data_IF_742047918829
#
_entry.id   IF_742047918829
#
_cell.length_a   1.000
_cell.length_b   1.000
_cell.length_c   1.000
_cell.angle_alpha   90.00
_cell.angle_beta   90.00
_cell.angle_gamma   90.00
#
_symmetry.space_group_name_H-M   'P 1'
#
loop_
_entity.id
_entity.type
_entity.pdbx_description
1 polymer ?
#
# COMPACT_ATOMS: atom_id res chain seq x y z
N UNK A 1 33.14 -1.15 -10.99
CA UNK A 1 33.37 0.03 -10.98
C UNK A 1 32.48 -0.09 -9.54
N UNK A 2 32.68 -0.05 -7.91
CA UNK A 2 32.19 0.45 -6.94
C UNK A 2 31.37 1.92 -7.35
N UNK A 3 30.36 1.91 -7.23
CA UNK A 3 29.35 3.10 -7.00
C UNK A 3 29.39 3.61 -5.62
N UNK A 4 30.29 5.01 -5.74
CA UNK A 4 30.52 5.56 -4.59
C UNK A 4 29.16 5.78 -4.06
N UNK A 5 28.70 5.07 -2.81
CA UNK A 5 27.39 5.82 -1.87
C UNK A 5 28.22 7.09 -0.96
N UNK A 6 27.12 7.99 -1.33
CA UNK A 6 27.09 9.16 -0.64
C UNK A 6 27.26 9.38 0.73
N UNK A 7 27.80 10.33 1.55
CA UNK A 7 29.54 10.13 2.61
C UNK A 7 27.27 9.93 3.70
N UNK A 8 27.65 9.65 4.75
CA UNK A 8 26.72 8.99 5.79
C UNK A 8 25.92 10.20 6.15
N UNK A 9 26.43 11.70 6.31
CA UNK A 9 25.66 12.98 6.62
C UNK A 9 24.30 13.40 5.47
N UNK A 10 24.44 12.80 3.71
CA UNK A 10 23.41 12.40 2.96
C UNK A 10 22.53 11.90 2.70
N UNK A 11 22.73 10.70 3.59
CA UNK A 11 21.85 9.37 3.51
C UNK A 11 20.22 10.10 3.82
N UNK A 12 19.40 10.20 3.25
CA UNK A 12 17.81 10.11 3.84
C UNK A 12 17.55 9.13 5.46
N UNK A 13 17.20 10.17 6.32
CA UNK A 13 17.98 9.43 7.68
C UNK A 13 15.90 8.91 7.56
N UNK A 14 15.95 7.41 8.01
CA UNK A 14 14.17 7.14 8.44
C UNK A 14 14.00 7.98 9.82
N UNK A 15 12.65 8.11 9.56
CA UNK A 15 12.53 9.21 10.48
C UNK A 15 11.62 8.04 12.24
N UNK A 16 11.32 7.26 11.91
CA UNK A 16 11.04 6.24 13.35
C UNK A 16 11.79 5.22 13.84
N UNK A 17 12.92 5.65 14.04
CA UNK A 17 14.24 5.34 14.55
C UNK A 17 15.08 6.50 15.52
N UNK A 18 15.46 5.82 16.28
CA UNK A 18 15.97 6.74 17.56
C UNK A 18 17.46 6.90 17.45
N UNK A 19 18.09 7.70 17.93
CA UNK A 19 19.80 7.82 17.96
C UNK A 19 20.59 5.97 17.69
N UNK A 20 20.39 5.43 18.85
CA UNK A 20 20.66 3.96 18.46
C UNK A 20 20.10 2.92 18.14
N UNK A 21 19.52 3.24 16.74
CA UNK A 21 18.58 2.63 15.69
C UNK A 21 17.56 1.94 15.96
N UNK A 22 16.83 2.20 17.51
CA UNK A 22 15.86 1.56 17.64
C UNK A 22 14.35 1.81 16.89
N UNK A 23 13.08 1.06 16.86
CA UNK A 23 12.48 1.60 16.18
C UNK A 23 11.45 2.54 17.67
N UNK A 24 11.06 4.23 17.06
CA UNK A 24 10.25 5.22 17.97
C UNK A 24 9.42 5.80 17.14
N UNK A 25 8.16 6.01 17.70
CA UNK A 25 6.80 6.68 17.16
C UNK A 25 7.40 8.56 16.90
N UNK A 26 7.36 9.00 15.71
CA UNK A 26 7.73 10.34 16.01
C UNK A 26 6.94 11.18 16.55
N UNK A 27 7.82 12.62 17.69
CA UNK A 27 6.88 13.33 18.48
C UNK A 27 6.50 14.38 17.58
N UNK A 28 5.14 14.29 17.78
CA UNK A 28 4.49 15.54 16.94
C UNK A 28 3.90 16.13 17.93
N UNK A 29 4.06 16.54 18.94
CA UNK A 29 3.48 17.43 20.47
C UNK A 29 3.76 19.24 19.88
N UNK A 30 4.72 19.70 19.49
CA UNK A 30 5.44 20.76 19.23
C UNK A 30 4.52 20.93 17.44
N UNK A 31 4.00 19.96 16.73
CA UNK A 31 3.29 20.42 15.19
C UNK A 31 1.96 21.07 14.93
N UNK A 32 2.07 22.31 14.83
CA UNK A 32 0.47 22.75 14.47
C UNK A 32 -0.21 21.96 14.20
N UNK A 33 -1.81 21.77 14.54
CA UNK A 33 -2.46 20.64 13.86
C UNK A 33 -3.09 22.06 12.91
N UNK A 34 -3.18 21.32 11.33
CA UNK A 34 -3.29 21.65 9.43
C UNK A 34 -4.12 20.52 9.12
N UNK A 35 -4.96 20.91 8.10
CA UNK A 35 -6.30 20.04 7.48
C UNK A 35 -5.06 19.36 6.37
N UNK A 36 -5.30 18.13 6.52
CA UNK A 36 -4.86 17.08 5.92
C UNK A 36 -5.66 16.08 4.56
N UNK A 37 -4.90 15.57 3.82
CA UNK A 37 -5.51 14.96 2.84
C UNK A 37 -4.75 14.17 2.48
N UNK A 38 -5.26 12.48 2.17
CA UNK A 38 -4.75 11.27 1.70
C UNK A 38 -5.73 10.83 0.14
N UNK A 39 -5.08 10.34 -0.38
CA UNK A 39 -5.54 9.23 -1.32
C UNK A 39 -4.87 7.97 -1.94
N UNK A 40 -5.29 6.95 -1.56
CA UNK A 40 -4.72 5.62 -1.94
C UNK A 40 -5.36 4.92 -2.58
N UNK A 41 -4.95 3.99 -3.80
CA UNK A 41 -5.51 2.96 -4.59
C UNK A 41 -5.14 1.65 -4.50
N UNK A 42 -6.02 1.21 -4.65
CA UNK A 42 -5.37 -0.63 -4.74
C UNK A 42 -6.13 -1.24 -6.00
N UNK A 43 -5.92 -1.90 -6.83
CA UNK A 43 -5.67 -2.91 -7.60
C UNK A 43 -6.31 -4.64 -7.28
N UNK A 44 -7.42 -5.08 -7.90
CA UNK A 44 -7.52 -6.19 -7.52
C UNK A 44 -7.97 -6.92 -8.52
N UNK A 45 -7.02 -7.91 -9.44
CA UNK A 45 -7.01 -8.44 -10.94
C UNK A 45 -7.96 -9.73 -10.78
N UNK A 46 -9.16 -9.53 -11.50
CA UNK A 46 -9.70 -10.49 -11.79
C UNK A 46 -10.40 -11.47 -12.88
N UNK A 47 -10.78 -12.39 -13.07
CA UNK A 47 -11.45 -13.08 -14.29
C UNK A 47 -12.55 -12.35 -14.88
N UNK A 48 -12.88 -12.39 -15.94
CA UNK A 48 -14.03 -11.78 -16.79
C UNK A 48 -15.23 -12.76 -16.18
N UNK A 49 -15.13 -13.25 -15.97
CA UNK A 49 -16.00 -14.75 -15.54
C UNK A 49 -16.53 -13.85 -13.33
N UNK A 50 -15.62 -13.81 -13.28
CA UNK A 50 -15.69 -13.19 -11.86
C UNK A 50 -16.28 -11.69 -11.44
N UNK A 51 -15.49 -10.92 -12.74
CA UNK A 51 -15.96 -9.33 -13.05
C UNK A 51 -17.35 -9.28 -13.05
N UNK A 52 -17.91 -9.94 -14.16
CA UNK A 52 -19.38 -10.02 -14.30
C UNK A 52 -20.39 -11.13 -13.33
N UNK A 53 -20.07 -11.45 -12.29
CA UNK A 53 -20.28 -11.84 -11.30
C UNK A 53 -20.91 -11.22 -10.08
N UNK A 54 -19.44 -10.04 -9.82
CA UNK A 54 -19.38 -9.26 -8.69
C UNK A 54 -20.31 -7.86 -9.39
N UNK A 55 -20.66 -7.69 -10.54
CA UNK A 55 -21.31 -6.21 -11.16
C UNK A 55 -22.81 -6.71 -11.29
N UNK A 56 -23.04 -8.13 -10.84
CA UNK A 56 -24.27 -8.38 -11.13
C UNK A 56 -25.17 -8.99 -9.89
N UNK A 57 -24.32 -8.62 -9.16
CA UNK A 57 -24.70 -9.32 -7.88
C UNK A 57 -24.65 -10.66 -7.21
N UNK A 58 -24.85 -11.32 -8.04
CA UNK A 58 -24.93 -12.85 -8.25
C UNK A 58 -23.57 -13.08 -7.37
N UNK A 59 -22.81 -12.93 -6.46
CA UNK A 59 -22.01 -13.47 -5.84
C UNK A 59 -22.71 -14.18 -4.84
N UNK A 60 -21.84 -15.53 -4.56
CA UNK A 60 -23.05 -16.33 -2.77
C UNK A 60 -22.82 -15.40 -1.45
N UNK A 61 -22.28 -14.69 -1.18
CA UNK A 61 -21.97 -13.66 -0.32
C UNK A 61 -22.42 -12.29 -0.42
N UNK A 62 -23.62 -12.49 -1.42
CA UNK A 62 -24.23 -10.62 -1.59
C UNK A 62 -23.61 -9.69 -2.14
N UNK A 63 -23.42 -8.74 -1.55
CA UNK A 63 -22.81 -7.65 -2.43
C UNK A 63 -21.51 -7.06 -2.12
N UNK A 64 -20.71 -7.72 -2.79
CA UNK A 64 -18.94 -7.89 -3.15
C UNK A 64 -18.52 -6.16 -2.76
N UNK A 65 -19.02 -5.68 -3.73
CA UNK A 65 -18.75 -3.87 -3.55
C UNK A 65 -18.90 -3.47 -2.34
N UNK A 66 -19.94 -3.50 -2.03
CA UNK A 66 -20.44 -2.53 -0.56
C UNK A 66 -20.14 -2.95 0.78
N UNK A 67 -19.63 -4.36 0.20
CA UNK A 67 -19.05 -5.47 1.80
C UNK A 67 -17.56 -4.71 2.00
N UNK A 68 -16.91 -4.65 0.33
CA UNK A 68 -15.34 -4.15 0.99
C UNK A 68 -15.54 -2.61 0.91
N UNK A 69 -16.00 -1.87 1.14
CA UNK A 69 -16.36 -0.30 0.98
C UNK A 69 -16.01 -0.43 2.47
N UNK A 70 -17.19 -1.24 3.04
CA UNK A 70 -17.40 -1.03 4.61
C UNK A 70 -16.26 -1.60 5.16
N UNK A 71 -15.89 -2.69 5.07
CA UNK A 71 -14.75 -3.09 5.17
C UNK A 71 -13.22 -2.13 5.34
N UNK A 72 -12.99 -1.43 4.25
CA UNK A 72 -11.98 -0.51 3.93
C UNK A 72 -12.17 1.37 5.10
N UNK A 73 -13.66 1.34 5.48
CA UNK A 73 -13.77 2.37 5.83
C UNK A 73 -13.39 1.70 7.68
N UNK A 74 -13.92 0.45 7.81
CA UNK A 74 -13.29 0.03 9.40
C UNK A 74 -12.07 -0.22 9.53
N UNK A 75 -11.57 -0.62 8.04
CA UNK A 75 -9.94 -1.02 8.31
C UNK A 75 -9.17 0.32 8.66
N UNK A 76 -9.52 1.52 7.60
CA UNK A 76 -8.81 3.17 8.20
C UNK A 76 -9.01 3.83 9.46
N UNK A 77 -10.05 3.58 9.83
CA UNK A 77 -10.26 3.61 11.59
C UNK A 77 -9.21 2.85 12.25
N UNK A 78 -9.05 1.48 12.52
CA UNK A 78 -8.13 0.72 12.95
C UNK A 78 -6.74 1.03 12.73
N UNK A 79 -5.96 2.01 11.78
CA UNK A 79 -4.98 2.48 11.63
C UNK A 79 -3.98 2.40 12.45
N UNK A 80 -4.12 2.91 13.50
CA UNK A 80 -3.00 2.69 14.86
C UNK A 80 -3.16 1.69 15.41
N UNK A 81 -4.28 0.69 15.54
CA UNK A 81 -4.29 -0.99 15.87
C UNK A 81 -3.11 -1.61 15.28
N UNK A 82 -3.14 -1.38 13.92
CA UNK A 82 -2.53 -2.16 12.85
C UNK A 82 -1.01 -2.00 12.73
N UNK A 83 -0.72 -0.53 12.34
CA UNK A 83 0.42 -0.31 11.89
C UNK A 83 1.00 0.49 13.44
N UNK A 84 2.11 -0.02 14.13
CA UNK A 84 3.22 0.10 15.52
C UNK A 84 3.00 1.21 15.35
N UNK A 85 3.88 2.26 14.68
CA UNK A 85 4.54 3.66 14.62
C UNK A 85 3.16 4.75 14.24
N UNK A 86 1.78 4.11 14.07
CA UNK A 86 0.65 5.17 13.96
C UNK A 86 0.62 5.80 14.69
N UNK A 87 0.21 7.13 14.81
CA UNK A 87 -0.33 8.17 16.17
C UNK A 87 -2.00 7.40 15.83
N UNK A 88 -2.73 7.61 16.65
CA UNK A 88 -4.22 7.41 16.63
C UNK A 88 -4.58 9.10 16.05
N UNK A 89 -5.61 8.91 14.88
CA UNK A 89 -6.11 9.95 14.57
C UNK A 89 -7.72 9.94 14.73
N UNK A 90 -7.96 11.28 14.79
CA UNK A 90 -9.18 11.33 15.00
C UNK A 90 -9.86 11.65 13.38
N UNK A 91 -10.21 11.21 12.36
CA UNK A 91 -10.70 11.38 10.69
C UNK A 91 -11.77 11.86 11.34
N UNK A 92 -11.82 12.80 9.80
CA UNK A 92 -12.56 13.54 9.61
C UNK A 92 -13.71 13.58 8.55
N UNK A 93 -13.05 12.73 7.90
CA UNK A 93 -13.95 11.80 6.44
C UNK A 93 -12.92 10.41 5.91
N UNK A 94 -13.50 9.50 5.96
CA UNK A 94 -13.01 8.82 5.24
C UNK A 94 -14.21 7.98 4.11
N UNK A 95 -13.32 8.08 2.90
CA UNK A 95 -14.76 7.33 1.91
C UNK A 95 -13.32 6.38 1.41
N UNK A 96 -14.16 4.97 1.33
CA UNK A 96 -13.63 3.99 0.07
C UNK A 96 -14.72 4.19 -1.28
N UNK A 97 -14.26 3.91 -2.20
CA UNK A 97 -15.06 3.66 -3.14
C UNK A 97 -14.32 2.24 -3.96
N UNK A 98 -15.07 1.21 -4.72
CA UNK A 98 -14.67 0.42 -5.50
C UNK A 98 -15.69 0.40 -6.72
N UNK A 99 -14.35 0.50 -8.05
CA UNK A 99 -15.35 0.69 -8.85
C UNK A 99 -14.59 -0.54 -10.19
N UNK A 100 -15.32 -1.26 -11.09
CA UNK A 100 -15.19 -2.51 -11.88
C UNK A 100 -14.52 -1.37 -13.12
N UNK A 101 -13.40 -2.21 -13.53
CA UNK A 101 -12.51 -1.74 -14.91
C UNK A 101 -12.89 -3.02 -15.74
N UNK A 102 -13.48 -3.07 -16.56
CA UNK A 102 -13.40 -4.16 -17.15
C UNK A 102 -12.69 -4.11 -18.16
N UNK A 103 -12.05 -2.95 -18.87
CA UNK A 103 -11.17 -3.35 -19.98
C UNK A 103 -10.29 -3.06 -18.84
N UNK A 104 -9.42 -2.96 -18.07
CA UNK A 104 -8.32 -3.60 -17.30
C UNK A 104 -8.15 -4.76 -16.64
N UNK A 105 -9.66 -5.13 -16.66
CA UNK A 105 -9.51 -6.82 -15.68
C UNK A 105 -9.33 -6.81 -14.44
N UNK A 106 -9.50 -5.92 -13.67
CA UNK A 106 -9.39 -5.03 -12.07
C UNK A 106 -10.73 -4.47 -11.87
N UNK A 107 -10.84 -4.87 -10.35
CA UNK A 107 -11.52 -3.99 -9.55
C UNK A 107 -10.31 -2.70 -8.75
N UNK A 108 -11.18 -1.77 -8.99
CA UNK A 108 -10.21 -0.43 -8.63
C UNK A 108 -10.39 0.45 -7.68
N UNK A 109 -9.91 -0.04 -6.12
CA UNK A 109 -10.24 0.54 -5.12
C UNK A 109 -9.77 2.06 -4.68
N UNK A 110 -10.62 3.09 -4.40
CA UNK A 110 -10.33 4.28 -4.02
C UNK A 110 -10.21 4.47 -2.63
N UNK A 111 -9.46 4.99 -1.70
CA UNK A 111 -9.27 5.22 -0.57
C UNK A 111 -9.42 6.81 -0.26
N UNK A 112 -10.10 7.36 0.15
CA UNK A 112 -9.71 8.89 0.77
C UNK A 112 -9.69 9.48 2.10
N UNK A 113 -8.83 9.63 2.99
CA UNK A 113 -9.22 9.80 4.47
C UNK A 113 -8.69 11.58 4.51
N UNK A 114 -9.35 12.27 5.21
CA UNK A 114 -9.11 13.50 6.29
C UNK A 114 -8.95 13.60 7.30
N UNK A 115 -8.04 14.57 8.04
CA UNK A 115 -7.96 14.84 9.25
C UNK A 115 -7.74 16.05 9.55
N UNK A 116 -7.93 16.74 11.30
CA UNK A 116 -7.15 18.02 10.93
C UNK A 116 -6.17 17.88 12.31
N UNK A 117 -4.85 17.73 11.83
CA UNK A 117 -4.48 16.97 12.71
C UNK A 117 -2.62 17.14 12.94
N UNK A 118 -1.81 16.66 13.48
CA UNK A 118 -0.45 17.59 13.65
C UNK A 118 0.51 16.31 12.51
N UNK A 119 0.01 15.33 11.74
CA UNK A 119 0.43 14.47 11.32
C UNK A 119 -0.63 14.13 10.06
N UNK A 120 0.53 13.62 8.89
CA UNK A 120 -0.79 13.18 7.93
C UNK A 120 -1.51 11.53 8.12
N UNK A 121 -2.23 11.37 7.00
CA UNK A 121 -3.52 10.66 6.96
C UNK A 121 -3.13 9.76 5.79
N UNK A 122 -1.86 9.33 5.52
CA UNK A 122 -1.61 8.46 4.35
C UNK A 122 -1.68 6.94 4.74
N UNK A 123 -1.52 6.37 6.22
CA UNK A 123 -2.02 5.15 6.42
C UNK A 123 -3.25 4.73 6.53
N UNK A 124 -3.89 5.54 7.24
CA UNK A 124 -5.13 5.69 6.83
C UNK A 124 -6.05 5.18 5.59
N UNK A 125 -5.42 5.80 5.03
CA UNK A 125 -6.00 5.80 3.36
C UNK A 125 -5.29 4.29 2.93
N UNK A 126 -3.80 3.99 2.85
CA UNK A 126 -3.47 3.15 2.39
C UNK A 126 -3.82 1.64 3.20
N UNK A 127 -4.67 1.66 4.85
CA UNK A 127 -4.82 0.66 5.30
C UNK A 127 -6.29 0.61 4.47
N UNK A 128 -7.42 1.23 4.45
CA UNK A 128 -8.81 1.09 4.62
C UNK A 128 -8.31 0.48 2.82
N UNK A 129 -7.86 0.85 1.92
CA UNK A 129 -7.63 -0.04 0.28
C UNK A 129 -7.12 -1.00 0.43
N UNK A 130 -6.15 -1.58 1.32
CA UNK A 130 -5.78 -3.02 1.21
C UNK A 130 -6.45 -3.87 2.08
N UNK A 131 -7.56 -3.16 3.38
CA UNK A 131 -8.51 -4.64 3.92
C UNK A 131 -9.75 -4.53 3.12
N UNK A 132 -9.80 -3.44 1.66
CA UNK A 132 -11.01 -3.34 0.89
C UNK A 132 -10.28 -4.52 0.44
N UNK A 133 -9.18 -4.46 -0.48
CA UNK A 133 -8.92 -5.40 -1.87
C UNK A 133 -8.80 -6.76 -0.97
N UNK A 134 -8.41 -7.14 0.94
CA UNK A 134 -8.12 -8.37 0.77
C UNK A 134 -10.19 -8.81 1.49
N UNK A 135 -10.50 -7.75 1.65
CA UNK A 135 -12.31 -8.29 1.78
C UNK A 135 -12.83 -9.11 0.06
N UNK A 136 -12.34 -8.42 -1.01
CA UNK A 136 -12.64 -9.06 -2.36
C UNK A 136 -12.37 -10.09 -2.78
N UNK A 137 -11.08 -10.40 -2.18
CA UNK A 137 -10.31 -11.53 -2.03
C UNK A 137 -11.31 -12.87 -1.35
N UNK A 138 -11.39 -12.20 -0.20
CA UNK A 138 -12.13 -13.30 0.76
C UNK A 138 -13.58 -13.49 -0.05
N UNK A 139 -14.37 -12.54 -0.59
CA UNK A 139 -15.57 -12.98 -0.72
C UNK A 139 -15.43 -13.75 -2.49
N UNK A 140 -14.52 -13.48 -3.11
CA UNK A 140 -14.49 -13.98 -4.77
C UNK A 140 -13.65 -15.50 -4.03
N UNK A 141 -12.95 -15.98 -3.61
CA UNK A 141 -11.60 -16.85 -3.38
C UNK A 141 -12.68 -18.35 -3.61
N UNK A 142 -13.75 -17.99 -3.09
CA UNK A 142 -14.85 -19.63 -3.44
C UNK A 142 -14.75 -19.57 -5.21
N UNK A 143 -14.93 -19.43 -5.70
CA UNK A 143 -15.40 -18.94 -7.36
C UNK A 143 -13.89 -18.86 -7.66
N UNK A 144 -13.02 -17.81 -7.26
CA UNK A 144 -11.37 -17.92 -8.53
C UNK A 144 -10.87 -17.57 -6.73
N UNK A 145 -9.54 -18.76 -7.23
CA UNK A 145 -8.23 -18.46 -5.84
C UNK A 145 -7.09 -18.14 -6.78
N UNK A 146 -7.08 -17.41 -7.93
CA UNK A 146 -6.32 -17.53 -8.55
C UNK A 146 -6.23 -15.29 -8.60
N UNK A 147 -7.41 -14.99 -7.89
CA UNK A 147 -7.52 -13.41 -7.66
C UNK A 147 -5.66 -12.69 -7.37
N UNK A 148 -5.65 -11.71 -7.58
CA UNK A 148 -4.41 -11.03 -7.44
C UNK A 148 -4.51 -9.68 -6.88
N UNK A 149 -3.88 -8.97 -5.78
CA UNK A 149 -3.54 -7.79 -5.41
C UNK A 149 -2.57 -7.26 -5.74
N UNK A 150 -2.66 -6.71 -7.23
CA UNK A 150 -1.79 -6.29 -8.05
C UNK A 150 -0.76 -5.09 -7.14
N UNK A 151 -1.40 -4.07 -6.62
CA UNK A 151 -0.72 -2.84 -6.27
C UNK A 151 -1.78 -2.35 -5.36
N UNK A 152 -0.96 -2.13 -3.87
CA UNK A 152 -1.88 -0.73 -2.98
C UNK A 152 -0.75 0.22 -2.91
N UNK A 153 -1.19 1.72 -3.16
CA UNK A 153 -0.30 2.59 -3.70
C UNK A 153 -0.66 3.40 -2.99
N UNK A 154 -0.11 4.86 -3.10
CA UNK A 154 -0.45 6.69 -2.29
C UNK A 154 -0.49 6.85 -3.60
N UNK A 155 -1.69 8.05 -3.76
CA UNK A 155 -1.79 8.68 -5.28
C UNK A 155 -1.31 10.05 -4.92
N UNK A 156 -1.90 10.26 -3.69
CA UNK A 156 -1.66 12.00 -3.73
C UNK A 156 -1.65 12.08 -1.98
N UNK A 157 -1.46 13.54 -1.55
CA UNK A 157 -1.65 13.75 -0.02
C UNK A 157 -1.64 14.87 -0.24
N UNK A 158 -1.92 15.97 0.93
CA UNK A 158 -1.87 17.63 1.11
C UNK A 158 -1.66 17.81 2.39
N UNK A 159 -1.37 19.17 2.75
CA UNK A 159 -1.33 19.40 3.99
C UNK A 159 0.25 19.26 4.73
N UNK A 160 0.00 19.98 5.75
CA UNK A 160 1.28 20.27 6.39
C UNK A 160 2.77 20.29 5.80
N UNK A 161 4.28 20.39 6.19
CA UNK A 161 4.83 20.87 6.09
C UNK A 161 5.61 20.14 4.96
N UNK A 162 5.36 19.46 4.53
CA UNK A 162 5.85 18.85 2.71
C UNK A 162 4.87 18.98 2.26
N UNK A 163 3.79 20.32 2.25
CA UNK A 163 2.66 20.48 1.10
C UNK A 163 2.06 19.57 0.56
N UNK A 164 1.66 19.58 -1.00
CA UNK A 164 1.10 18.52 -1.68
C UNK A 164 1.95 17.69 -2.37
N UNK A 165 1.90 16.34 -2.56
CA UNK A 165 2.72 15.52 -3.35
C UNK A 165 1.15 14.99 -4.40
N UNK A 166 1.67 14.49 -5.36
CA UNK A 166 0.79 13.32 -6.02
C UNK A 166 1.94 12.38 -7.15
N UNK A 167 1.43 10.90 -6.87
CA UNK A 167 1.88 10.04 -7.54
C UNK A 167 2.32 10.67 -9.22
N UNK A 168 3.63 10.57 -9.74
CA UNK A 168 3.96 10.64 -11.09
C UNK A 168 2.80 9.51 -11.57
N UNK A 169 2.64 9.87 -12.92
CA UNK A 169 2.26 9.33 -14.42
C UNK A 169 2.84 7.89 -14.63
N UNK A 170 4.05 8.03 -15.10
CA UNK A 170 4.72 6.77 -15.23
C UNK A 170 5.01 5.77 -14.04
N UNK A 171 4.76 6.07 -12.64
CA UNK A 171 4.76 5.16 -11.64
C UNK A 171 3.41 4.40 -11.60
N UNK A 172 2.54 4.77 -12.16
CA UNK A 172 0.84 4.45 -11.96
C UNK A 172 1.22 3.32 -12.80
N UNK A 173 1.75 2.98 -14.32
CA UNK A 173 1.73 2.00 -15.20
C UNK A 173 2.86 1.20 -14.85
N UNK A 174 3.51 1.17 -13.90
CA UNK A 174 4.53 0.23 -13.76
C UNK A 174 4.02 -1.06 -13.11
N UNK A 175 3.99 -2.14 -14.25
CA UNK A 175 3.40 -3.48 -13.90
C UNK A 175 5.27 -3.72 -13.08
N UNK A 176 4.63 -4.79 -12.13
CA UNK A 176 5.72 -4.98 -10.59
C UNK A 176 6.53 -6.38 -11.96
N UNK A 177 5.87 -6.81 -12.82
CA UNK A 177 6.76 -8.28 -13.70
C UNK A 177 7.77 -7.03 -14.61
N UNK A 178 7.98 -5.78 -15.21
CA UNK A 178 8.84 -5.19 -16.10
C UNK A 178 9.92 -5.00 -14.87
N UNK A 179 10.48 -5.91 -14.69
CA UNK A 179 12.09 -5.50 -14.30
C UNK A 179 13.14 -5.00 -15.49
N UNK A 180 13.93 -3.99 -15.44
CA UNK A 180 14.24 -3.52 -16.40
C UNK A 180 15.46 -4.80 -16.90
N UNK A 181 15.61 -5.09 -17.86
CA UNK A 181 16.77 -6.15 -18.47
C UNK A 181 18.05 -5.72 -17.89
N UNK A 182 18.91 -5.69 -17.01
CA UNK A 182 20.01 -5.35 -16.42
C UNK A 182 19.96 -5.56 -15.13
N UNK A 183 19.15 -5.85 -14.40
CA UNK A 183 19.88 -6.36 -12.92
C UNK A 183 19.54 -7.69 -12.55
N UNK A 184 20.02 -8.27 -13.69
CA UNK A 184 19.93 -10.11 -13.27
C UNK A 184 21.76 -10.02 -12.86
N UNK A 185 22.46 -9.89 -12.41
CA UNK A 185 23.67 -10.42 -11.99
C UNK A 185 24.04 -9.79 -10.87
N UNK A 186 24.60 -10.55 -9.71
CA UNK A 186 25.49 -10.67 -8.59
C UNK A 186 24.69 -11.51 -7.18
N UNK A 187 24.57 -12.49 -7.55
CA UNK A 187 24.73 -13.99 -6.77
C UNK A 187 25.07 -15.08 -7.42
N UNK A 188 26.48 -15.40 -7.86
CA UNK A 188 27.26 -16.25 -7.43
C UNK A 188 27.59 -16.39 -6.31
N UNK A 189 27.07 -17.30 -5.45
CA UNK A 189 27.66 -18.49 -4.42
C UNK A 189 28.56 -19.38 -5.10
N UNK A 190 29.79 -18.89 -4.73
CA UNK A 190 30.64 -19.45 -4.78
C UNK A 190 31.04 -21.08 -4.07
N UNK A 191 30.91 -22.05 -5.14
CA UNK A 191 30.45 -23.21 -4.54
C UNK A 191 32.48 -23.55 -3.82
N UNK A 192 32.57 -23.95 -2.67
CA UNK A 192 33.79 -24.50 -2.54
C UNK A 192 34.16 -26.05 -2.81
N UNK A 193 35.07 -26.10 -3.40
CA UNK A 193 35.10 -27.35 -3.44
C UNK A 193 35.86 -28.16 -1.90
N UNK A 194 35.67 -29.03 -1.20
CA UNK A 194 36.31 -29.46 -0.72
C UNK A 194 37.33 -30.36 -1.11
N UNK A 195 38.40 -30.12 -0.99
CA UNK A 195 39.52 -31.38 -1.13
C UNK A 195 39.54 -32.10 -0.29
N UNK A 196 39.21 -33.98 0.02
CA UNK A 196 39.54 -34.98 0.73
C UNK A 196 40.80 -35.12 0.78
N UNK A 197 41.01 -35.63 1.95
CA UNK A 197 42.48 -36.31 2.43
C UNK A 197 42.69 -37.16 1.79
N UNK A 198 44.19 -37.61 0.57
CA UNK A 198 44.58 -38.81 0.31
C UNK A 198 45.53 -39.31 1.63
N UNK A 199 44.95 -40.54 1.47
CA UNK A 199 45.92 -41.80 2.35
C UNK A 199 47.50 -41.36 2.91
#
# INVERSE_FOLDING_TARGET
MARDLPPRSERRRLTHVDRSGRPRMVDVSDKPSTARRAVAEALVAVSPETMSMVIDGGGAKGDVLGVAELAGVMGGKRTSELIPLCHPLALTDLVVAVTPDRAAGVLRIRAEAATTGPTGVEMEALTAASVAALTIYDMVKGVERGVEIRAVRLISKAGGKSGEWHRPADDATRDPDQRRPGERAAGRIGGGARRGPKA
#
